data_IF_503519086593
#
_entry.id   IF_503519086593
#
_cell.length_a   1.000
_cell.length_b   1.000
_cell.length_c   1.000
_cell.angle_alpha   90.00
_cell.angle_beta   90.00
_cell.angle_gamma   90.00
#
_symmetry.space_group_name_H-M   'P 1'
#
loop_
_entity.id
_entity.type
_entity.pdbx_description
1 polymer ?
#
# COMPACT_ATOMS: atom_id res chain seq x y z
N UNK A 1 -20.12 -41.22 5.61
CA UNK A 1 -20.63 -40.14 6.60
C UNK A 1 -19.66 -38.82 6.95
N UNK A 2 -18.89 -38.09 5.84
CA UNK A 2 -19.54 -36.55 6.08
C UNK A 2 -19.73 -35.64 7.38
N UNK A 3 -18.31 -35.21 6.70
CA UNK A 3 -18.79 -33.54 7.27
C UNK A 3 -17.79 -32.94 5.95
N UNK A 4 -18.60 -32.27 5.27
CA UNK A 4 -18.01 -31.05 4.24
C UNK A 4 -17.88 -29.98 4.87
N UNK A 5 -16.46 -29.29 5.38
CA UNK A 5 -16.09 -28.12 6.06
C UNK A 5 -16.88 -27.42 4.71
N UNK A 6 -17.68 -26.63 4.62
CA UNK A 6 -18.38 -25.48 3.59
C UNK A 6 -18.31 -24.29 4.43
N UNK A 7 -17.41 -23.47 4.43
CA UNK A 7 -17.54 -22.06 4.27
C UNK A 7 -17.00 -21.07 4.95
N UNK A 8 -15.52 -21.43 5.03
CA UNK A 8 -14.91 -20.49 5.48
C UNK A 8 -13.43 -20.70 4.31
N UNK A 9 -13.32 -19.57 3.46
CA UNK A 9 -12.22 -19.61 2.71
C UNK A 9 -11.16 -18.95 3.69
N UNK A 10 -9.92 -20.01 3.14
CA UNK A 10 -8.97 -20.13 4.59
C UNK A 10 -8.41 -18.48 4.22
N UNK A 11 -8.62 -17.76 5.11
CA UNK A 11 -7.91 -16.50 5.00
C UNK A 11 -6.41 -16.39 4.80
N UNK A 12 -6.19 -15.47 3.84
CA UNK A 12 -5.07 -15.44 3.04
C UNK A 12 -3.83 -14.92 3.78
N UNK A 13 -2.61 -15.39 3.38
CA UNK A 13 -1.80 -15.23 4.20
C UNK A 13 -1.19 -13.92 3.77
N UNK A 14 -0.68 -13.00 4.96
CA UNK A 14 -0.33 -11.33 5.04
C UNK A 14 0.51 -10.97 3.39
N UNK A 15 1.15 -12.03 3.43
CA UNK A 15 2.07 -11.91 2.09
C UNK A 15 0.81 -12.22 0.84
N UNK A 16 -0.10 -13.03 0.69
CA UNK A 16 -1.19 -12.47 -0.45
C UNK A 16 -2.40 -11.19 -0.48
N UNK A 17 -2.24 -10.93 0.79
CA UNK A 17 -3.04 -10.13 0.45
C UNK A 17 -2.07 -8.64 0.76
N UNK A 18 -1.33 -8.65 0.63
CA UNK A 18 -0.55 -7.29 0.38
C UNK A 18 -0.07 -7.76 -1.33
N UNK A 19 -0.08 -8.88 -1.99
CA UNK A 19 0.44 -8.77 -3.38
C UNK A 19 -1.29 -8.52 -3.64
N UNK A 20 -2.27 -8.95 -3.22
CA UNK A 20 -3.70 -8.44 -3.75
C UNK A 20 -3.94 -7.24 -3.65
N UNK A 21 -3.20 -6.44 -3.37
CA UNK A 21 -3.88 -4.67 -2.40
C UNK A 21 -3.76 -3.64 -3.98
N UNK A 22 -4.70 -3.17 -4.17
CA UNK A 22 -4.47 -2.40 -5.27
C UNK A 22 -3.62 -0.98 -4.61
N UNK A 23 -2.58 -0.61 -5.25
CA UNK A 23 -1.76 0.86 -4.53
C UNK A 23 -1.80 1.59 -5.62
N UNK A 24 -2.16 2.58 -4.95
CA UNK A 24 -2.28 4.28 -5.60
C UNK A 24 -0.53 5.00 -5.30
N UNK A 25 0.10 5.27 -6.71
CA UNK A 25 0.83 6.44 -6.55
C UNK A 25 1.63 6.97 -5.51
N UNK A 26 2.54 7.01 -4.54
CA UNK A 26 2.98 7.50 -3.78
C UNK A 26 2.66 9.56 -3.83
N UNK A 27 2.80 9.46 -5.06
CA UNK A 27 2.87 11.51 -5.32
C UNK A 27 1.47 11.79 -5.05
N UNK A 28 0.31 11.11 -5.62
CA UNK A 28 -0.98 11.69 -5.45
C UNK A 28 -1.20 11.32 -3.71
N UNK A 29 -0.62 10.19 -3.01
CA UNK A 29 -1.35 10.21 -1.79
C UNK A 29 -0.31 11.47 -0.86
N UNK A 30 0.60 11.93 -1.51
CA UNK A 30 1.34 12.78 -0.74
C UNK A 30 0.97 14.01 -0.40
N UNK A 31 -0.07 14.75 -2.28
CA UNK A 31 -0.76 15.58 -2.00
C UNK A 31 -1.69 15.81 -1.18
N UNK A 32 -2.71 14.85 -0.96
CA UNK A 32 -3.38 15.12 -0.40
C UNK A 32 -2.77 15.04 1.65
N UNK A 33 -1.52 15.15 2.16
CA UNK A 33 -0.58 15.55 3.17
C UNK A 33 -0.33 16.67 2.61
N UNK A 34 -0.11 17.74 1.84
CA UNK A 34 0.52 18.83 1.75
C UNK A 34 1.65 18.86 1.51
N UNK A 35 2.57 17.29 0.97
CA UNK A 35 3.50 17.37 0.82
C UNK A 35 3.50 17.42 -1.12
N UNK A 36 4.63 18.64 -1.44
CA UNK A 36 4.85 18.81 -2.89
C UNK A 36 5.98 17.99 -3.47
N UNK A 37 5.83 18.21 -5.14
CA UNK A 37 7.27 17.06 -5.50
C UNK A 37 8.37 17.22 -5.40
N UNK A 38 8.57 18.62 -4.34
CA UNK A 38 10.07 19.09 -4.44
C UNK A 38 10.33 18.82 -2.73
N UNK A 39 9.40 18.08 -1.81
CA UNK A 39 9.66 17.13 -0.35
C UNK A 39 9.70 16.17 -0.85
N UNK A 40 9.35 15.47 -1.80
CA UNK A 40 9.61 13.96 -1.95
C UNK A 40 10.71 13.33 -3.12
N UNK A 41 11.36 12.75 -2.81
CA UNK A 41 12.41 12.53 -3.59
C UNK A 41 11.79 10.27 -3.91
N UNK A 42 10.87 10.62 -5.04
CA UNK A 42 10.38 9.07 -5.27
C UNK A 42 12.13 8.36 -5.93
N UNK A 43 11.75 7.23 -5.02
CA UNK A 43 11.97 5.99 -5.78
C UNK A 43 10.85 5.21 -6.17
N UNK A 44 10.59 5.40 -7.19
CA UNK A 44 9.60 4.75 -8.28
C UNK A 44 8.38 5.31 -8.14
N UNK A 45 7.33 4.33 -8.26
CA UNK A 45 5.86 4.79 -8.40
C UNK A 45 5.32 4.69 -7.01
N UNK A 46 5.98 3.92 -6.52
CA UNK A 46 5.20 3.59 -5.00
C UNK A 46 5.81 3.85 -3.60
N UNK A 47 6.79 4.42 -3.64
CA UNK A 47 8.06 4.63 -2.60
C UNK A 47 8.36 5.90 -3.14
N UNK A 48 8.75 6.65 -1.55
CA UNK A 48 9.10 8.00 -1.88
C UNK A 48 9.90 8.18 -0.59
N UNK A 49 11.08 8.90 -0.49
CA UNK A 49 11.63 9.63 0.66
C UNK A 49 11.16 11.03 1.04
N UNK A 50 10.41 11.69 2.11
CA UNK A 50 10.56 12.71 2.62
C UNK A 50 11.51 13.74 3.14
N UNK A 51 11.66 14.70 2.67
CA UNK A 51 12.76 15.28 3.14
C UNK A 51 12.95 16.39 4.19
N UNK A 52 13.36 16.46 5.03
CA UNK A 52 13.11 16.95 6.39
C UNK A 52 13.13 18.20 6.35
N UNK A 53 13.31 19.09 6.06
CA UNK A 53 12.97 20.21 5.36
C UNK A 53 12.00 20.80 5.14
N UNK A 54 10.90 19.46 4.80
CA UNK A 54 9.59 19.36 5.06
C UNK A 54 8.73 19.56 5.51
N UNK A 55 9.03 19.04 7.34
CA UNK A 55 8.24 19.22 8.95
C UNK A 55 8.79 19.90 9.22
#
# INVERSE_FOLDING_TARGET
MTTQDEGEDPIPTDYEIAQDAEMDPIGELAEDWGLGDDDLQLYGDYTAKVDADAI
#
